data_IF_125054258240
#
_entry.id   IF_125054258240
#
_cell.length_a   1.000
_cell.length_b   1.000
_cell.length_c   1.000
_cell.angle_alpha   90.00
_cell.angle_beta   90.00
_cell.angle_gamma   90.00
#
_symmetry.space_group_name_H-M   'P 1'
#
loop_
_entity.id
_entity.type
_entity.pdbx_description
1 polymer ?
#
# COMPACT_ATOMS: atom_id res chain seq x y z
N UNK A 1 -2.09 15.38 25.09
CA UNK A 1 -2.31 15.14 23.49
C UNK A 1 -2.94 13.68 23.81
N UNK A 2 -2.16 12.56 23.99
CA UNK A 2 -2.16 11.19 24.26
C UNK A 2 -3.96 10.89 24.54
N UNK A 3 -4.23 11.36 25.81
CA UNK A 3 -5.47 11.25 26.15
C UNK A 3 -7.04 12.52 25.41
N UNK A 4 -6.35 12.73 24.34
CA UNK A 4 -7.72 13.44 23.63
C UNK A 4 -7.81 13.01 22.14
N UNK A 5 -7.37 11.67 21.91
CA UNK A 5 -6.61 10.61 20.48
C UNK A 5 -7.28 9.35 20.85
N UNK A 6 -8.19 9.17 19.74
CA UNK A 6 -8.96 8.20 19.10
C UNK A 6 -8.31 7.15 18.24
N UNK A 7 -8.08 6.16 18.46
CA UNK A 7 -8.10 5.59 17.15
C UNK A 7 -9.08 4.33 16.82
N UNK A 8 -9.79 4.57 15.56
CA UNK A 8 -10.95 3.43 15.55
C UNK A 8 -10.24 2.49 14.38
N UNK A 9 -10.60 1.01 14.29
CA UNK A 9 -10.46 0.31 13.15
C UNK A 9 -11.74 0.24 12.66
N UNK A 10 -12.12 0.29 10.99
CA UNK A 10 -12.98 -0.12 10.52
C UNK A 10 -12.45 -2.35 10.19
N UNK A 11 -13.69 -2.21 9.28
CA UNK A 11 -13.66 -3.65 9.16
C UNK A 11 -12.57 -4.51 8.29
N UNK A 12 -12.29 -3.79 7.24
CA UNK A 12 -11.25 -4.27 6.53
C UNK A 12 -9.31 -3.88 7.22
N UNK A 13 -9.39 -3.60 8.70
CA UNK A 13 -8.17 -3.11 8.70
C UNK A 13 -7.87 -3.45 10.64
N UNK A 14 -8.62 -4.20 10.82
CA UNK A 14 -8.98 -4.57 12.90
C UNK A 14 -7.52 -4.83 13.42
N UNK A 15 -6.69 -5.51 12.47
CA UNK A 15 -5.72 -5.99 13.04
C UNK A 15 -4.23 -4.94 13.10
N UNK A 16 -4.69 -3.94 12.02
CA UNK A 16 -3.58 -3.36 11.89
C UNK A 16 -3.40 -2.46 12.61
N UNK A 17 -5.10 -1.76 12.75
CA UNK A 17 -5.30 -0.72 13.71
C UNK A 17 -5.29 -0.90 15.49
N UNK A 18 -5.36 -2.39 15.78
CA UNK A 18 -4.87 -2.93 17.10
C UNK A 18 -3.59 -2.52 17.42
N UNK A 19 -2.18 -3.07 16.39
CA UNK A 19 -1.05 -3.29 16.34
C UNK A 19 -0.53 -1.65 16.23
N UNK A 20 -1.31 -0.54 15.84
CA UNK A 20 -0.97 0.53 16.04
C UNK A 20 -1.38 1.27 17.02
N UNK A 21 -2.57 0.93 17.57
CA UNK A 21 -2.80 1.12 18.88
C UNK A 21 -2.08 0.91 20.06
N UNK A 22 -1.96 0.05 20.00
CA UNK A 22 -0.75 -0.59 21.04
C UNK A 22 0.79 -0.02 20.54
N UNK A 23 1.17 0.50 19.67
CA UNK A 23 2.28 0.57 19.84
C UNK A 23 2.25 2.19 19.64
N UNK A 24 1.10 2.83 20.17
CA UNK A 24 1.10 3.99 20.69
C UNK A 24 0.86 4.29 21.79
N UNK A 25 0.39 3.14 22.73
CA UNK A 25 0.23 3.21 24.06
C UNK A 25 -1.26 3.38 24.34
N UNK A 26 -2.13 3.43 23.34
CA UNK A 26 -3.48 3.89 23.67
C UNK A 26 -4.64 2.51 23.32
N UNK A 27 -5.89 2.46 23.89
CA UNK A 27 -6.54 1.51 23.77
C UNK A 27 -7.09 1.61 22.04
N UNK A 28 -7.83 0.73 21.68
CA UNK A 28 -8.43 0.97 20.66
C UNK A 28 -9.70 1.48 20.79
N UNK A 29 -10.35 2.49 19.84
CA UNK A 29 -11.78 2.67 20.17
C UNK A 29 -13.12 1.74 20.09
N UNK A 30 -13.73 1.93 20.60
CA UNK A 30 -14.96 1.13 20.43
C UNK A 30 -15.83 1.92 19.07
N UNK A 31 -16.54 0.93 18.44
CA UNK A 31 -16.80 1.16 17.14
C UNK A 31 -17.57 -0.18 16.78
N UNK A 32 -19.09 0.44 16.10
CA UNK A 32 -19.89 -0.68 15.80
C UNK A 32 -19.90 -0.30 14.12
N UNK A 33 -19.65 -1.18 13.27
CA UNK A 33 -20.02 -1.80 12.14
C UNK A 33 -20.96 -2.91 11.58
N UNK A 34 -22.15 -2.18 11.38
CA UNK A 34 -23.89 -3.28 10.93
C UNK A 34 -24.23 -2.92 9.81
N UNK A 35 -24.56 -3.94 9.52
CA UNK A 35 -25.74 -4.10 8.02
C UNK A 35 -26.84 -4.42 8.48
N UNK A 36 -27.70 -3.46 7.40
CA UNK A 36 -29.18 -3.45 7.82
C UNK A 36 -29.76 -4.81 6.58
N UNK A 37 -31.25 -5.32 6.61
CA UNK A 37 -30.78 -6.58 5.83
C UNK A 37 -30.90 -6.34 4.40
N UNK A 38 -30.68 -4.98 3.80
CA UNK A 38 -31.08 -4.56 2.48
C UNK A 38 -29.48 -4.78 1.80
N UNK A 39 -28.29 -4.66 3.47
CA UNK A 39 -26.71 -3.96 3.22
C UNK A 39 -26.52 -2.76 3.22
N UNK A 40 -27.52 -1.99 3.70
CA UNK A 40 -27.01 -0.76 4.08
C UNK A 40 -26.46 -0.83 5.49
N UNK A 41 -25.01 0.39 5.34
CA UNK A 41 -24.06 0.34 6.43
C UNK A 41 -24.27 1.14 7.73
N UNK A 42 -24.51 1.00 8.74
CA UNK A 42 -24.43 1.71 9.82
C UNK A 42 -23.21 1.53 10.66
N UNK A 43 -22.35 2.81 10.99
CA UNK A 43 -21.41 3.10 11.76
C UNK A 43 -21.55 3.60 12.98
N UNK A 44 -21.87 2.99 13.92
CA UNK A 44 -22.08 3.77 15.16
C UNK A 44 -20.78 3.62 16.46
N UNK A 45 -19.89 4.81 16.82
CA UNK A 45 -18.82 4.64 17.90
C UNK A 45 -19.63 4.98 19.24
N UNK A 46 -18.73 3.67 19.93
CA UNK A 46 -19.51 3.50 21.19
C UNK A 46 -18.72 4.44 22.46
N UNK A 47 -18.03 5.15 21.94
CA UNK A 47 -17.84 6.15 23.23
C UNK A 47 -17.31 7.80 22.74
N UNK A 48 -17.52 8.61 23.60
CA UNK A 48 -17.63 10.17 23.19
C UNK A 48 -16.30 10.34 22.20
N UNK A 49 -16.77 11.12 21.58
CA UNK A 49 -15.55 11.56 20.43
C UNK A 49 -15.77 13.28 20.60
N UNK A 50 -16.35 13.91 21.21
CA UNK A 50 -16.77 15.12 21.27
C UNK A 50 -15.24 16.02 21.66
N UNK A 51 -15.14 16.85 21.01
CA UNK A 51 -13.58 17.57 21.38
C UNK A 51 -12.18 16.97 21.02
N UNK A 52 -12.72 15.39 20.73
CA UNK A 52 -11.30 14.42 20.55
C UNK A 52 -10.22 14.47 19.24
N UNK A 53 -9.40 14.42 18.63
CA UNK A 53 -8.79 14.01 17.26
C UNK A 53 -9.02 12.59 17.42
N UNK A 54 -9.45 11.99 16.09
CA UNK A 54 -9.75 11.03 15.77
C UNK A 54 -8.95 10.66 14.25
N UNK A 55 -8.51 9.20 14.48
CA UNK A 55 -8.10 8.38 13.68
C UNK A 55 -8.90 7.22 12.70
N UNK A 56 -9.55 7.31 12.05
CA UNK A 56 -9.60 6.17 11.36
C UNK A 56 -8.85 5.17 10.22
N UNK A 57 -8.79 4.30 10.85
CA UNK A 57 -7.73 3.08 10.04
C UNK A 57 -8.51 2.43 8.84
N UNK A 58 -8.65 2.26 8.11
CA UNK A 58 -9.57 1.23 6.91
C UNK A 58 -8.70 1.37 5.74
N UNK A 59 -8.58 0.54 5.15
CA UNK A 59 -8.50 0.36 3.87
C UNK A 59 -9.13 -0.24 2.49
N UNK A 60 -9.41 0.86 1.83
CA UNK A 60 -10.48 0.38 0.65
C UNK A 60 -9.90 -0.80 -0.26
N UNK A 61 -9.61 -1.98 0.13
CA UNK A 61 -9.42 -3.06 -0.56
C UNK A 61 -10.73 -3.93 -0.95
N UNK A 62 -10.39 -5.29 -1.16
CA UNK A 62 -12.27 -5.65 -1.85
C UNK A 62 -12.43 -6.44 -0.37
N UNK A 63 -13.75 -5.80 -0.18
CA UNK A 63 -14.90 -5.14 -1.01
C UNK A 63 -15.02 -3.68 -1.02
N UNK A 64 -14.09 -3.33 -2.19
CA UNK A 64 -13.96 -1.54 -2.61
C UNK A 64 -15.18 -0.82 -1.68
N UNK A 65 -16.55 -1.26 -2.92
CA UNK A 65 -17.07 -0.25 -2.42
C UNK A 65 -17.86 -0.32 -1.15
N UNK A 66 -17.91 -1.24 -0.70
CA UNK A 66 -18.37 -1.46 1.24
C UNK A 66 -16.96 -0.66 1.55
N UNK A 67 -15.95 -0.54 2.02
CA UNK A 67 -14.87 -0.81 2.90
C UNK A 67 -15.48 1.23 2.20
N UNK A 68 -15.06 1.46 1.50
CA UNK A 68 -15.55 3.15 1.11
C UNK A 68 -16.46 3.50 1.66
N UNK A 69 -17.33 2.86 1.39
CA UNK A 69 -18.98 3.32 2.13
C UNK A 69 -18.63 3.25 4.23
N UNK A 70 -18.18 2.22 4.24
CA UNK A 70 -17.81 2.34 6.25
C UNK A 70 -17.17 3.63 6.46
N UNK A 71 -16.30 3.89 5.44
CA UNK A 71 -15.48 5.30 6.16
C UNK A 71 -15.98 6.35 5.74
N UNK A 72 -16.59 6.55 4.63
CA UNK A 72 -17.94 7.84 4.51
C UNK A 72 -19.06 8.15 5.56
N UNK A 73 -19.27 6.71 5.85
CA UNK A 73 -20.43 6.78 6.99
C UNK A 73 -19.92 7.19 8.47
N UNK A 74 -18.77 6.61 8.47
CA UNK A 74 -17.72 6.61 10.02
C UNK A 74 -17.39 7.86 9.67
N UNK A 75 -17.43 8.59 8.51
CA UNK A 75 -16.51 10.14 8.88
C UNK A 75 -18.03 11.22 9.18
N UNK A 76 -19.09 11.37 8.56
CA UNK A 76 -20.56 11.54 8.97
C UNK A 76 -21.10 11.49 10.47
N UNK A 77 -20.46 10.07 11.31
CA UNK A 77 -21.24 10.11 12.35
C UNK A 77 -19.94 10.53 12.97
N UNK A 78 -18.91 10.44 12.90
CA UNK A 78 -17.68 11.35 13.95
C UNK A 78 -17.81 12.80 14.27
N UNK A 79 -18.38 13.68 12.98
CA UNK A 79 -18.42 14.99 12.48
C UNK A 79 -19.64 15.17 13.85
N UNK A 80 -20.95 14.08 13.49
CA UNK A 80 -21.97 14.90 13.78
C UNK A 80 -22.11 14.07 15.66
N UNK A 81 -20.94 13.18 16.26
CA UNK A 81 -20.84 13.68 17.37
C UNK A 81 -19.91 14.51 17.86
N UNK A 82 -19.70 15.20 16.85
CA UNK A 82 -18.73 16.74 17.13
C UNK A 82 -17.14 16.40 17.53
N UNK A 83 -16.36 15.37 16.74
CA UNK A 83 -15.04 15.10 17.39
C UNK A 83 -14.39 16.50 16.94
N UNK A 84 -13.26 16.63 16.93
CA UNK A 84 -12.49 18.10 17.07
C UNK A 84 -11.59 17.83 15.32
N UNK A 85 -11.71 16.89 15.01
CA UNK A 85 -10.67 16.40 13.81
C UNK A 85 -10.88 14.95 13.67
N UNK A 86 -10.61 15.09 12.12
CA UNK A 86 -11.14 13.61 11.86
C UNK A 86 -9.97 13.63 10.53
N UNK A 87 -8.95 12.33 11.06
CA UNK A 87 -8.04 11.91 10.21
C UNK A 87 -7.93 10.79 9.57
N UNK A 88 -7.95 10.50 8.22
CA UNK A 88 -8.18 8.89 7.65
C UNK A 88 -7.35 8.65 7.23
N UNK A 89 -6.73 7.35 7.93
CA UNK A 89 -5.63 6.25 7.61
C UNK A 89 -6.34 5.43 6.70
N UNK A 90 -5.84 5.35 5.32
CA UNK A 90 -6.29 4.55 4.22
C UNK A 90 -5.01 3.95 3.75
N UNK A 91 -4.46 2.38 4.41
CA UNK A 91 -3.19 2.21 3.86
C UNK A 91 -3.43 1.79 2.55
N UNK A 92 -4.27 1.11 1.94
CA UNK A 92 -4.63 1.29 0.36
C UNK A 92 -5.89 2.08 0.07
N UNK A 93 -4.90 3.02 -0.64
CA UNK A 93 -6.08 3.30 -1.31
C UNK A 93 -7.17 3.31 -2.63
N UNK A 94 -8.06 2.57 -2.66
CA UNK A 94 -9.04 2.09 -3.37
C UNK A 94 -9.12 3.39 -4.80
N UNK A 95 -9.70 2.21 -6.18
CA UNK A 95 -9.39 3.31 -7.28
C UNK A 95 -8.40 4.06 -7.42
N UNK A 96 -7.04 4.29 -6.72
CA UNK A 96 -5.72 4.78 -7.52
C UNK A 96 -5.29 4.49 -8.89
N UNK A 97 -5.86 3.32 -9.00
CA UNK A 97 -5.39 2.84 -10.54
C UNK A 97 -6.11 3.36 -11.70
N UNK A 98 -7.28 4.61 -11.23
CA UNK A 98 -7.92 5.35 -12.30
C UNK A 98 -7.63 6.79 -11.66
N UNK A 99 -6.24 7.07 -12.16
CA UNK A 99 -6.39 8.33 -11.66
C UNK A 99 -5.90 9.10 -12.90
N UNK A 100 -6.26 8.85 -13.87
CA UNK A 100 -6.32 9.69 -15.38
C UNK A 100 -7.13 8.99 -16.29
N UNK A 101 -7.96 9.48 -17.21
CA UNK A 101 -8.57 8.74 -18.52
C UNK A 101 -7.24 8.15 -19.52
N UNK A 102 -7.37 6.89 -19.71
CA UNK A 102 -6.85 5.90 -19.99
C UNK A 102 -7.00 6.29 -21.60
N UNK A 103 -8.32 6.17 -21.80
CA UNK A 103 -9.48 6.41 -23.39
C UNK A 103 -10.66 7.72 -23.16
N UNK A 104 -11.08 7.73 -23.91
CA UNK A 104 -12.33 8.76 -24.11
C UNK A 104 -13.34 8.25 -23.11
N UNK A 105 -14.12 9.09 -22.67
CA UNK A 105 -15.27 9.00 -21.81
C UNK A 105 -15.11 7.90 -20.47
N UNK A 106 -13.75 7.92 -20.46
CA UNK A 106 -13.69 7.11 -18.67
C UNK A 106 -13.44 8.20 -17.85
N UNK A 107 -13.70 7.55 -16.29
CA UNK A 107 -13.94 8.75 -15.45
C UNK A 107 -12.37 8.75 -14.76
N UNK A 108 -12.45 9.36 -14.13
CA UNK A 108 -10.73 9.83 -13.14
C UNK A 108 -11.35 9.57 -11.81
N UNK A 109 -11.37 8.23 -11.11
CA UNK A 109 -12.47 7.76 -10.11
C UNK A 109 -11.59 8.41 -9.03
N UNK A 110 -10.39 8.21 -8.66
CA UNK A 110 -9.37 8.19 -7.85
C UNK A 110 -9.63 9.92 -7.34
N UNK A 111 -9.88 10.49 -8.30
CA UNK A 111 -10.27 12.44 -7.64
C UNK A 111 -11.92 12.26 -7.31
N UNK A 112 -12.73 11.51 -7.92
CA UNK A 112 -13.91 11.32 -7.32
C UNK A 112 -14.01 10.90 -5.82
N UNK A 113 -13.66 9.79 -5.58
CA UNK A 113 -13.10 9.23 -3.96
C UNK A 113 -12.43 10.44 -3.06
N UNK A 114 -11.53 11.36 -3.65
CA UNK A 114 -10.92 12.28 -3.02
C UNK A 114 -12.10 13.46 -2.67
N UNK A 115 -12.49 13.53 -3.21
CA UNK A 115 -14.04 14.93 -3.23
C UNK A 115 -14.68 13.89 -2.07
N UNK A 116 -15.20 12.55 -2.47
CA UNK A 116 -16.14 12.07 -1.42
C UNK A 116 -15.76 12.19 0.06
N UNK A 117 -14.03 11.71 0.26
CA UNK A 117 -14.01 11.70 1.67
C UNK A 117 -13.84 12.93 2.02
N UNK A 118 -13.00 14.24 1.35
CA UNK A 118 -13.15 15.87 1.77
C UNK A 118 -14.79 16.37 2.04
N UNK A 119 -15.27 16.26 1.12
CA UNK A 119 -17.18 16.85 1.38
C UNK A 119 -17.75 16.15 2.64
N UNK A 120 -17.38 14.60 3.11
CA UNK A 120 -17.92 13.81 4.27
C UNK A 120 -17.05 14.22 5.59
N UNK A 121 -16.08 15.06 5.20
CA UNK A 121 -15.49 15.27 6.06
C UNK A 121 -14.26 14.91 6.98
N UNK A 122 -13.67 14.60 6.28
CA UNK A 122 -11.80 14.49 6.55
C UNK A 122 -11.11 15.80 5.95
N UNK A 123 -10.54 15.92 8.01
CA UNK A 123 -9.36 16.85 7.79
C UNK A 123 -8.00 16.67 7.46
N UNK A 124 -7.49 15.27 7.44
CA UNK A 124 -6.59 14.86 6.64
C UNK A 124 -6.75 13.49 6.23
N UNK A 125 -5.99 13.19 5.27
CA UNK A 125 -6.47 11.75 4.52
C UNK A 125 -4.49 11.14 5.12
N UNK A 126 -4.06 10.36 5.30
CA UNK A 126 -3.05 9.26 5.44
C UNK A 126 -3.26 8.20 4.41
N UNK A 127 -2.27 8.12 3.29
CA UNK A 127 -1.78 6.77 2.62
C UNK A 127 -1.04 6.00 3.03
N UNK A 128 -0.63 5.17 2.10
CA UNK A 128 0.51 4.31 1.64
C UNK A 128 0.96 4.30 -0.21
N UNK A 129 1.96 4.30 -0.61
CA UNK A 129 2.54 4.32 -2.21
C UNK A 129 1.41 4.36 -3.17
N UNK A 130 0.85 5.87 -3.36
CA UNK A 130 -0.48 5.99 -4.22
C UNK A 130 0.12 5.23 -5.41
N UNK A 131 -0.20 4.26 -6.21
CA UNK A 131 -0.42 4.05 -7.97
C UNK A 131 0.33 5.41 -8.69
N UNK A 132 -0.43 6.41 -8.18
CA UNK A 132 0.21 7.84 -8.73
C UNK A 132 1.16 8.63 -7.74
N UNK A 133 1.65 9.38 -8.30
CA UNK A 133 1.93 10.16 -7.08
C UNK A 133 1.00 11.75 -7.27
N UNK A 134 0.68 12.14 -8.59
CA UNK A 134 -0.48 13.60 -9.03
C UNK A 134 -1.57 13.20 -7.83
N UNK A 135 -2.09 11.66 -7.35
CA UNK A 135 -2.84 12.13 -6.98
C UNK A 135 -3.47 12.49 -5.47
N UNK A 136 -2.09 12.96 -4.98
CA UNK A 136 -1.70 13.95 -4.03
C UNK A 136 -2.35 15.32 -3.75
N UNK A 137 -2.50 16.01 -5.43
CA UNK A 137 -3.10 16.55 -5.96
C UNK A 137 -4.94 17.01 -5.98
N UNK A 138 -5.01 15.34 -5.61
CA UNK A 138 -6.59 15.44 -5.92
C UNK A 138 -7.50 15.96 -4.79
N UNK A 139 -6.46 16.23 -3.29
CA UNK A 139 -7.07 16.16 -2.05
C UNK A 139 -7.17 17.73 -1.97
N UNK A 140 -8.38 18.53 -1.45
CA UNK A 140 -8.71 20.35 -0.98
C UNK A 140 -7.87 20.03 0.63
N UNK A 141 -7.45 18.36 1.25
CA UNK A 141 -7.38 18.58 2.59
C UNK A 141 -5.67 17.99 2.23
N UNK A 142 -4.87 18.01 3.78
CA UNK A 142 -3.22 17.66 3.78
C UNK A 142 -3.61 15.71 3.40
N UNK A 143 -2.28 15.86 2.78
CA UNK A 143 -2.36 14.11 2.79
C UNK A 143 -0.98 14.23 3.04
N UNK A 144 -0.78 12.82 3.96
CA UNK A 144 0.51 12.37 3.65
C UNK A 144 0.96 10.75 2.98
N UNK A 145 1.06 11.05 2.04
CA UNK A 145 1.44 9.71 0.87
C UNK A 145 3.01 8.76 1.65
N UNK A 146 2.74 8.18 2.51
CA UNK A 146 3.90 6.90 3.01
C UNK A 146 4.73 5.99 1.91
N UNK A 147 5.94 6.16 1.71
CA UNK A 147 6.80 5.70 1.12
C UNK A 147 6.95 3.83 1.62
N UNK A 148 6.09 3.25 1.67
CA UNK A 148 6.97 1.60 2.36
C UNK A 148 7.77 0.84 1.38
N UNK A 149 8.11 1.09 0.35
CA UNK A 149 8.84 0.30 -0.70
C UNK A 149 10.45 0.28 0.32
N UNK A 150 11.16 1.53 1.19
CA UNK A 150 12.17 0.93 1.73
C UNK A 150 12.26 0.13 3.01
N UNK A 151 10.69 0.13 3.55
CA UNK A 151 10.79 -1.16 4.28
C UNK A 151 11.05 -2.79 3.49
N UNK A 152 10.48 -2.44 2.60
CA UNK A 152 9.98 -3.85 1.83
C UNK A 152 12.26 -3.88 1.73
N UNK A 153 12.44 -3.11 1.00
CA UNK A 153 14.06 -2.48 0.80
C UNK A 153 14.93 -3.20 2.14
N UNK A 154 14.77 -2.73 3.05
CA UNK A 154 15.41 -2.89 4.47
C UNK A 154 15.09 -4.66 4.50
N UNK A 155 13.95 -4.83 4.13
CA UNK A 155 13.75 -6.52 4.63
C UNK A 155 15.38 -7.19 4.02
N UNK A 156 15.43 -7.38 2.62
CA UNK A 156 16.38 -7.82 1.43
C UNK A 156 17.49 -7.83 1.82
N UNK A 157 18.38 -6.06 2.30
CA UNK A 157 19.12 -6.12 3.24
C UNK A 157 19.82 -6.98 4.76
N UNK A 158 19.00 -7.02 4.93
CA UNK A 158 18.87 -7.86 6.30
C UNK A 158 18.92 -9.36 6.20
N UNK A 159 18.79 -9.74 4.83
CA UNK A 159 18.91 -10.93 4.51
C UNK A 159 20.15 -10.71 3.28
N UNK A 160 21.28 -9.85 3.47
CA UNK A 160 22.50 -9.78 2.93
C UNK A 160 22.41 -9.57 0.93
N UNK A 161 21.27 -9.34 0.56
CA UNK A 161 20.94 -8.60 -0.71
C UNK A 161 21.37 -7.38 -1.11
N UNK A 162 22.43 -7.29 -0.68
CA UNK A 162 22.87 -5.59 -0.72
C UNK A 162 24.65 -5.82 -1.37
N UNK A 163 24.65 -6.49 -2.60
CA UNK A 163 26.17 -6.75 -3.64
C UNK A 163 25.25 -6.78 -4.78
N UNK A 164 26.55 -6.76 -5.77
CA UNK A 164 26.99 -6.64 -7.07
C UNK A 164 25.93 -7.90 -7.72
N UNK A 165 25.66 -8.50 -7.35
CA UNK A 165 25.01 -9.95 -7.27
C UNK A 165 23.44 -9.59 -7.55
N UNK A 166 23.36 -8.30 -7.00
CA UNK A 166 21.62 -7.92 -6.81
C UNK A 166 21.07 -6.97 -7.76
N UNK A 167 20.10 -7.35 -8.45
CA UNK A 167 19.91 -6.27 -9.44
C UNK A 167 18.25 -5.94 -9.03
N UNK A 168 17.34 -4.56 -9.01
CA UNK A 168 16.34 -4.02 -8.13
C UNK A 168 15.90 -4.16 -9.78
N UNK A 169 14.48 -4.29 -10.01
CA UNK A 169 14.40 -4.64 -11.36
C UNK A 169 12.51 -3.78 -11.55
N UNK A 170 12.69 -3.03 -12.71
CA UNK A 170 11.14 -2.44 -12.75
C UNK A 170 10.34 -3.18 -13.53
N UNK A 171 9.02 -4.12 -13.37
CA UNK A 171 8.10 -4.52 -14.76
C UNK A 171 7.83 -3.63 -15.76
N UNK A 172 8.21 -2.53 -15.55
CA UNK A 172 7.99 -1.71 -16.47
C UNK A 172 8.15 -0.60 -17.08
N UNK A 173 7.99 0.95 -17.42
CA UNK A 173 8.65 2.02 -17.33
C UNK A 173 8.50 2.61 -16.47
N UNK A 174 7.03 2.43 -15.73
CA UNK A 174 5.96 3.40 -14.55
C UNK A 174 6.94 3.25 -13.13
N UNK A 175 7.36 2.30 -13.19
CA UNK A 175 7.87 1.82 -12.06
C UNK A 175 9.36 2.01 -11.49
N UNK A 176 9.97 2.75 -12.61
CA UNK A 176 11.43 2.59 -12.47
C UNK A 176 12.00 3.92 -11.42
N UNK A 177 10.86 5.03 -11.22
CA UNK A 177 11.79 5.42 -10.04
C UNK A 177 11.03 4.70 -8.50
N UNK A 178 10.09 4.21 -8.14
CA UNK A 178 9.82 3.20 -7.25
C UNK A 178 11.44 2.28 -7.19
N UNK A 179 11.42 1.36 -8.28
CA UNK A 179 12.65 0.49 -8.45
C UNK A 179 14.17 1.14 -7.87
N UNK A 180 13.89 2.47 -8.39
CA UNK A 180 15.36 3.62 -8.42
C UNK A 180 15.99 3.42 -6.60
N UNK A 181 14.96 3.85 -5.52
CA UNK A 181 14.68 3.95 -4.26
C UNK A 181 15.37 2.77 -3.55
N UNK A 182 14.87 1.32 -4.40
CA UNK A 182 15.19 0.41 -3.70
C UNK A 182 16.87 0.27 -4.10
N UNK A 183 16.99 0.52 -5.04
CA UNK A 183 18.49 0.13 -5.35
C UNK A 183 19.25 0.84 -4.98
N UNK A 184 18.42 2.12 -4.98
CA UNK A 184 19.97 3.37 -4.12
C UNK A 184 20.27 2.54 -1.90
N UNK A 185 19.40 2.07 -1.82
CA UNK A 185 19.22 1.50 -0.50
C UNK A 185 19.75 0.19 -0.28
N UNK A 186 19.70 -0.72 -1.24
CA UNK A 186 20.34 -1.79 -1.17
C UNK A 186 22.17 -2.15 -2.66
N UNK A 187 22.12 -0.59 -2.39
CA UNK A 187 23.66 -0.32 -3.45
C UNK A 187 23.39 -1.39 -4.04
N UNK A 188 22.67 -1.21 -5.41
CA UNK A 188 22.63 -1.82 -6.94
C UNK A 188 22.51 -1.37 -7.72
N UNK A 189 22.55 -2.13 -8.89
CA UNK A 189 21.96 -1.77 -10.26
C UNK A 189 19.95 -1.80 -9.83
N UNK A 190 19.96 -1.10 -11.13
CA UNK A 190 18.50 -1.30 -11.57
C UNK A 190 18.22 -2.20 -13.06
N UNK A 191 17.35 -2.83 -13.11
CA UNK A 191 17.14 -3.09 -14.53
C UNK A 191 15.30 -3.02 -14.95
N UNK A 192 15.23 -3.32 -16.27
CA UNK A 192 13.48 -2.83 -16.34
C UNK A 192 12.99 -3.94 -17.43
N UNK A 193 12.42 -4.42 -17.46
CA UNK A 193 11.31 -5.38 -18.38
C UNK A 193 10.45 -4.21 -19.26
N UNK A 194 11.16 -3.95 -20.67
CA UNK A 194 10.96 -3.30 -21.58
C UNK A 194 10.02 -4.52 -22.39
N UNK A 195 8.51 -4.20 -22.33
CA UNK A 195 7.32 -5.17 -23.56
C UNK A 195 6.96 -3.93 -24.38
N UNK A 196 7.65 -4.14 -25.87
CA UNK A 196 7.57 -3.84 -26.60
C UNK A 196 6.47 -4.66 -27.33
N UNK A 197 5.46 -4.20 -27.64
CA UNK A 197 4.75 -4.43 -28.76
C UNK A 197 4.86 -3.95 -30.19
N UNK A 198 5.79 -4.14 -31.42
CA UNK A 198 6.36 -3.69 -32.38
C UNK A 198 5.35 -3.47 -33.54
N UNK A 199 4.16 -4.25 -33.68
CA UNK A 199 3.19 -4.95 -34.23
C UNK A 199 1.90 -4.83 -33.95
N UNK A 200 0.23 -4.83 -34.22
CA UNK A 200 -0.11 -5.81 -33.89
C UNK A 200 0.23 -7.33 -34.70
N UNK A 201 0.10 -8.39 -34.66
CA UNK A 201 0.07 -9.94 -35.10
C UNK A 201 2.14 -10.40 -34.99
N UNK A 202 2.81 -8.86 -34.23
CA UNK A 202 3.94 -9.98 -33.70
C UNK A 202 4.26 -10.23 -32.52
N UNK A 203 5.30 -11.38 -32.10
CA UNK A 203 5.15 -11.92 -31.16
C UNK A 203 5.89 -10.81 -30.16
N UNK A 204 5.81 -10.72 -28.83
CA UNK A 204 6.20 -9.72 -28.23
C UNK A 204 7.51 -9.97 -27.79
N UNK A 205 8.57 -9.01 -27.97
CA UNK A 205 9.55 -8.83 -27.94
C UNK A 205 10.02 -8.29 -26.22
N UNK A 206 10.29 -9.43 -25.65
CA UNK A 206 10.40 -9.13 -24.42
C UNK A 206 11.71 -8.69 -24.43
N UNK A 207 12.22 -7.97 -23.89
CA UNK A 207 13.67 -7.18 -23.91
C UNK A 207 14.12 -6.65 -22.08
N UNK A 208 15.05 -7.10 -21.61
CA UNK A 208 15.17 -6.98 -20.42
C UNK A 208 16.35 -5.37 -20.94
N UNK A 209 16.49 -4.17 -20.44
CA UNK A 209 17.32 -3.19 -20.10
C UNK A 209 18.06 -3.63 -18.64
N UNK A 210 19.70 -3.54 -19.01
CA UNK A 210 20.66 -4.06 -17.86
C UNK A 210 20.43 -4.92 -18.18
N UNK A 211 21.77 -5.59 -17.29
CA UNK A 211 22.10 -6.84 -16.56
C UNK A 211 21.76 -7.78 -15.81
N UNK A 212 21.10 -8.65 -15.89
CA UNK A 212 20.49 -9.90 -15.30
C UNK A 212 21.44 -11.60 -14.83
N UNK A 213 21.94 -11.53 -15.72
CA UNK A 213 22.64 -12.92 -16.44
C UNK A 213 23.29 -12.96 -14.76
N UNK A 214 23.37 -14.59 -14.34
CA UNK A 214 23.71 -14.53 -13.09
C UNK A 214 23.73 -13.75 -11.94
N UNK A 215 22.69 -13.14 -11.75
CA UNK A 215 22.28 -11.82 -11.09
C UNK A 215 20.71 -12.54 -9.91
N UNK A 216 20.47 -12.11 -8.52
CA UNK A 216 19.28 -12.22 -8.11
C UNK A 216 18.65 -11.21 -8.29
N UNK A 217 17.70 -11.34 -8.93
CA UNK A 217 16.51 -10.18 -9.38
C UNK A 217 15.32 -10.19 -8.09
N UNK A 218 15.23 -8.73 -7.93
CA UNK A 218 14.28 -8.15 -7.04
C UNK A 218 13.20 -6.92 -7.84
N UNK A 219 12.30 -7.44 -8.50
CA UNK A 219 11.16 -7.17 -8.71
C UNK A 219 10.16 -6.13 -7.97
N UNK A 220 10.30 -4.56 -7.98
CA UNK A 220 9.54 -3.83 -7.92
C UNK A 220 8.02 -3.60 -8.02
N UNK A 221 7.14 -3.59 -7.61
CA UNK A 221 5.74 -3.28 -7.65
C UNK A 221 5.08 -2.27 -6.72
N UNK A 222 4.11 -0.98 -7.24
CA UNK A 222 3.05 -1.14 -6.16
C UNK A 222 1.59 -2.08 -5.31
N UNK A 223 1.45 -2.49 -6.73
CA UNK A 223 -0.01 -3.78 -6.52
C UNK A 223 0.53 -4.76 -7.49
N UNK A 224 0.35 -5.95 -6.65
CA UNK A 224 0.10 -7.36 -6.80
C UNK A 224 -1.08 -7.41 -7.07
N UNK A 225 -2.16 -7.49 -7.94
CA UNK A 225 -3.66 -7.47 -8.09
C UNK A 225 -3.52 -9.41 -8.72
N UNK A 226 -3.39 -9.13 -9.87
CA UNK A 226 -3.57 -10.89 -10.76
C UNK A 226 -2.38 -11.37 -10.83
N UNK A 227 -1.39 -11.01 -10.30
CA UNK A 227 0.23 -11.45 -10.46
C UNK A 227 0.38 -11.33 -11.97
N UNK A 228 -0.28 -11.92 -12.79
CA UNK A 228 -0.05 -11.86 -14.31
C UNK A 228 1.33 -11.44 -14.73
N UNK A 229 1.76 -10.01 -14.62
CA UNK A 229 2.31 -9.07 -15.12
C UNK A 229 4.23 -9.40 -14.31
N UNK A 230 3.78 -9.98 -12.93
CA UNK A 230 4.67 -10.35 -12.06
C UNK A 230 5.55 -11.50 -12.43
N UNK A 231 4.47 -12.47 -12.55
CA UNK A 231 4.51 -13.84 -12.87
C UNK A 231 5.12 -13.67 -14.45
N UNK A 232 5.02 -13.43 -15.12
CA UNK A 232 5.69 -12.98 -16.84
C UNK A 232 6.92 -12.37 -16.90
N UNK A 233 7.02 -11.34 -15.81
CA UNK A 233 8.50 -10.72 -15.80
C UNK A 233 9.53 -11.87 -14.63
N UNK A 234 8.77 -12.14 -14.22
CA UNK A 234 9.57 -13.27 -13.48
C UNK A 234 10.27 -14.30 -14.59
N UNK A 235 9.59 -14.78 -15.17
CA UNK A 235 9.67 -16.04 -16.68
C UNK A 235 11.00 -15.48 -17.18
N UNK A 236 11.09 -14.15 -17.84
CA UNK A 236 11.47 -13.44 -19.17
C UNK A 236 12.92 -12.80 -18.09
N UNK A 237 12.75 -12.87 -16.74
CA UNK A 237 14.24 -12.54 -15.91
C UNK A 237 14.97 -13.82 -16.04
N UNK A 238 14.29 -14.77 -16.02
CA UNK A 238 14.92 -16.25 -15.43
C UNK A 238 15.17 -16.67 -17.30
N UNK A 239 14.80 -16.30 -18.48
CA UNK A 239 15.18 -16.34 -20.14
C UNK A 239 16.34 -15.85 -19.92
N UNK A 240 17.01 -14.26 -19.15
CA UNK A 240 17.48 -13.93 -19.51
C UNK A 240 18.84 -14.10 -18.10
N UNK A 241 18.66 -15.51 -17.95
CA UNK A 241 19.92 -16.20 -16.98
C UNK A 241 19.87 -15.68 -15.55
N UNK A 242 18.96 -14.92 -15.39
CA UNK A 242 18.68 -14.49 -13.58
C UNK A 242 18.78 -15.94 -12.77
N UNK A 243 19.48 -15.66 -11.74
CA UNK A 243 19.75 -16.61 -10.95
C UNK A 243 18.92 -16.89 -9.96
N UNK A 244 17.69 -16.10 -9.53
CA UNK A 244 16.88 -16.36 -8.93
C UNK A 244 16.01 -14.55 -8.89
N UNK A 245 14.75 -14.75 -8.39
CA UNK A 245 13.62 -13.67 -8.77
C UNK A 245 12.93 -13.32 -7.51
N UNK A 246 12.97 -12.68 -6.99
CA UNK A 246 11.84 -12.21 -5.92
C UNK A 246 11.15 -10.82 -6.08
N UNK A 247 10.32 -10.47 -5.27
CA UNK A 247 9.56 -9.56 -5.83
C UNK A 247 8.93 -8.92 -4.66
N UNK A 248 9.16 -7.35 -4.37
CA UNK A 248 8.82 -6.81 -3.51
C UNK A 248 7.83 -5.64 -4.21
N UNK A 249 6.30 -5.86 -3.46
CA UNK A 249 4.84 -4.67 -3.77
C UNK A 249 4.54 -4.63 -2.20
N UNK A 250 4.29 -3.23 -2.25
CA UNK A 250 3.58 -2.56 -1.40
C UNK A 250 2.04 -3.15 -0.89
N UNK A 251 1.29 -3.29 -1.72
CA UNK A 251 -0.33 -3.56 -1.74
C UNK A 251 -0.68 -5.23 -2.14
N UNK A 252 -0.25 -6.54 -1.72
CA UNK A 252 -1.16 -7.67 -2.47
C UNK A 252 -2.27 -7.89 -2.11
N UNK A 253 -2.98 -7.47 -3.12
CA UNK A 253 -5.02 -7.69 -3.37
C UNK A 253 -4.43 -9.12 -3.27
N UNK A 254 -4.02 -9.63 -4.47
CA UNK A 254 -4.16 -10.83 -4.93
C UNK A 254 -5.68 -11.33 -5.37
N UNK A 255 -5.90 -11.39 -6.41
CA UNK A 255 -7.40 -11.17 -6.86
C UNK A 255 -7.22 -12.71 -7.69
N UNK A 256 -8.31 -13.32 -7.60
CA UNK A 256 -8.50 -14.91 -8.37
C UNK A 256 -7.79 -15.38 -7.74
N UNK A 257 -6.89 -16.62 -8.93
CA UNK A 257 -5.97 -17.39 -8.75
C UNK A 257 -4.71 -16.86 -9.03
N UNK A 258 -4.58 -15.93 -8.30
CA UNK A 258 -2.97 -14.97 -8.51
C UNK A 258 -2.06 -15.61 -7.16
N UNK A 259 -2.58 -16.04 -5.85
CA UNK A 259 -1.77 -16.85 -5.27
C UNK A 259 -1.18 -18.35 -5.72
N UNK A 260 -2.09 -18.96 -6.67
CA UNK A 260 -1.86 -20.13 -7.02
C UNK A 260 -0.48 -20.29 -8.45
N UNK A 261 -0.90 -18.77 -9.25
CA UNK A 261 -0.03 -18.45 -10.39
C UNK A 261 1.71 -17.94 -9.41
N UNK A 262 1.77 -17.53 -7.96
CA UNK A 262 2.59 -17.19 -7.59
C UNK A 262 3.46 -18.54 -7.29
N UNK A 263 2.81 -19.59 -6.86
CA UNK A 263 3.15 -20.73 -6.42
C UNK A 263 3.57 -21.27 -7.75
N UNK A 264 2.90 -21.39 -8.55
CA UNK A 264 3.70 -22.13 -9.99
C UNK A 264 4.36 -21.45 -10.87
N UNK A 265 4.32 -20.33 -10.70
CA UNK A 265 5.65 -19.15 -11.12
C UNK A 265 7.67 -19.60 -10.41
N UNK A 266 8.21 -19.09 -11.44
CA UNK A 266 9.49 -18.70 -11.03
C UNK A 266 10.37 -17.92 -10.01
N UNK A 267 9.21 -16.96 -9.62
CA UNK A 267 9.11 -16.47 -7.89
C UNK A 267 9.55 -17.39 -7.03
N UNK A 268 10.02 -17.03 -6.26
CA UNK A 268 11.11 -17.44 -4.84
C UNK A 268 10.26 -16.64 -4.12
N UNK A 269 10.09 -15.96 -3.78
CA UNK A 269 9.42 -15.02 -2.73
C UNK A 269 8.70 -14.00 -3.27
N UNK A 270 7.54 -13.69 -2.81
CA UNK A 270 7.02 -12.18 -2.75
C UNK A 270 6.68 -11.72 -1.40
N UNK A 271 7.25 -10.50 -1.09
CA UNK A 271 7.10 -9.07 0.42
C UNK A 271 6.43 -8.31 -0.04
N UNK A 272 5.55 -8.59 1.08
CA UNK A 272 4.59 -7.69 1.04
C UNK A 272 4.14 -6.98 2.24
N UNK A 273 3.67 -5.75 2.22
CA UNK A 273 2.85 -4.91 3.31
C UNK A 273 1.54 -5.42 3.68
N UNK A 274 1.06 -5.07 5.13
CA UNK A 274 0.26 -5.69 5.88
C UNK A 274 -1.12 -4.07 5.49
N UNK A 275 -0.68 -3.54 4.31
CA UNK A 275 -2.10 -2.13 3.89
C UNK A 275 -2.88 -3.22 3.51
N UNK A 276 -3.02 -4.51 3.07
CA UNK A 276 -3.96 -5.24 2.84
C UNK A 276 -3.69 -6.43 3.33
N UNK A 277 -4.48 -6.64 4.52
CA UNK A 277 -4.21 -7.67 5.65
C UNK A 277 -4.88 -9.22 4.39
N UNK A 278 -3.50 -9.89 4.56
CA UNK A 278 -3.61 -11.09 3.84
C UNK A 278 -4.59 -12.45 4.52
N UNK A 279 -5.49 -12.62 3.89
CA UNK A 279 -6.43 -13.70 4.21
C UNK A 279 -5.93 -15.33 4.82
N UNK A 280 -6.72 -15.76 5.47
CA UNK A 280 -5.62 -16.69 6.25
C UNK A 280 -6.15 -18.05 5.16
N UNK A 281 -6.75 -18.19 4.65
CA UNK A 281 -6.96 -18.98 3.59
C UNK A 281 -5.91 -18.81 2.20
N UNK A 282 -5.97 -17.63 1.92
CA UNK A 282 -4.60 -17.16 1.16
C UNK A 282 -3.25 -17.28 1.44
N UNK A 283 -3.08 -17.10 3.20
CA UNK A 283 -1.83 -17.36 3.86
C UNK A 283 -1.08 -19.30 3.81
N UNK A 284 -2.31 -20.07 3.80
CA UNK A 284 -2.73 -21.39 3.85
C UNK A 284 -2.27 -22.04 2.41
N UNK A 285 -2.02 -21.04 1.29
CA UNK A 285 -2.21 -21.68 -0.10
C UNK A 285 -1.08 -21.00 -0.22
N UNK A 286 0.17 -20.53 0.24
CA UNK A 286 1.24 -19.87 -0.09
C UNK A 286 2.75 -19.76 0.91
N UNK A 287 3.25 -20.99 0.17
CA UNK A 287 4.87 -20.74 0.75
C UNK A 287 5.81 -20.00 0.62
N UNK A 288 5.24 -19.02 -0.40
CA UNK A 288 6.67 -17.64 -1.23
C UNK A 288 5.76 -16.47 -0.61
N UNK A 289 4.71 -16.44 0.05
CA UNK A 289 4.27 -14.96 0.68
C UNK A 289 4.97 -14.65 1.63
N UNK A 290 5.31 -13.45 2.33
CA UNK A 290 5.87 -12.76 3.34
C UNK A 290 5.49 -11.68 3.70
N UNK A 291 4.61 -11.60 4.68
CA UNK A 291 3.74 -10.02 4.51
C UNK A 291 4.75 -9.54 6.43
N UNK A 292 4.79 -7.97 5.43
CA UNK A 292 5.10 -7.42 7.13
C UNK A 292 4.84 -6.42 7.17
N UNK A 293 4.55 -6.15 8.53
CA UNK A 293 3.58 -4.85 9.58
C UNK A 293 4.28 -3.28 8.96
N UNK A 294 3.35 -2.55 8.83
CA UNK A 294 3.68 -0.97 8.35
C UNK A 294 3.43 -0.65 9.61
N UNK A 295 2.90 -0.92 10.84
CA UNK A 295 2.25 -0.70 12.34
C UNK A 295 3.03 0.34 13.07
N UNK A 296 4.40 0.19 12.93
CA UNK A 296 5.49 1.14 13.21
C UNK A 296 5.22 2.20 12.85
N UNK A 297 5.40 2.51 11.60
CA UNK A 297 5.24 3.03 10.42
C UNK A 297 4.11 4.23 10.06
N UNK A 298 2.98 3.71 10.75
CA UNK A 298 1.58 4.12 11.22
C UNK A 298 1.63 4.82 12.51
N UNK A 299 1.95 4.27 13.62
CA UNK A 299 2.22 4.73 14.66
C UNK A 299 2.71 6.13 14.74
N UNK A 300 4.37 5.92 14.28
CA UNK A 300 4.91 7.23 14.30
C UNK A 300 4.53 8.19 13.35
N UNK A 301 3.90 8.16 12.36
CA UNK A 301 2.95 8.83 12.01
C UNK A 301 1.73 9.95 11.95
N UNK A 302 1.27 8.91 13.48
CA UNK A 302 0.00 9.40 13.94
C UNK A 302 0.79 10.25 14.78
N UNK A 303 1.79 9.78 15.97
CA UNK A 303 2.36 10.34 16.75
C UNK A 303 2.77 11.59 16.35
N UNK A 304 3.01 11.48 15.73
CA UNK A 304 3.76 12.88 14.64
C UNK A 304 3.09 13.95 14.44
N UNK A 305 1.70 13.65 14.18
CA UNK A 305 0.45 14.51 13.31
C UNK A 305 -0.54 14.70 14.64
N UNK A 306 -0.41 14.27 15.77
CA UNK A 306 -0.55 14.78 17.22
C UNK A 306 0.18 15.65 17.97
N UNK A 307 1.21 15.20 17.99
CA UNK A 307 2.62 15.93 18.50
C UNK A 307 2.60 17.49 17.58
N UNK A 308 2.26 17.76 16.21
CA UNK A 308 2.65 18.44 15.89
C UNK A 308 4.04 18.16 15.32
N UNK A 309 4.67 17.70 15.04
CA UNK A 309 5.91 17.45 14.44
C UNK A 309 5.94 16.86 13.51
N UNK A 310 7.26 16.92 12.43
CA UNK A 310 7.37 16.50 10.97
C UNK A 310 7.24 15.33 10.96
N UNK A 311 6.41 14.72 9.66
CA UNK A 311 6.03 13.47 9.64
C UNK A 311 7.41 13.20 8.68
N UNK A 312 8.32 13.66 7.76
CA UNK A 312 9.58 13.76 6.94
C UNK A 312 10.48 12.70 8.10
N UNK A 313 10.38 12.82 9.01
CA UNK A 313 11.32 11.85 9.92
C UNK A 313 10.78 10.68 9.82
N UNK A 314 9.70 10.26 9.91
CA UNK A 314 9.68 8.57 9.30
C UNK A 314 10.02 8.22 8.40
N UNK A 315 9.83 8.89 7.26
CA UNK A 315 10.25 8.79 6.06
C UNK A 315 12.08 8.31 5.86
N UNK A 316 12.53 9.37 6.59
CA UNK A 316 14.00 9.66 6.66
C UNK A 316 14.92 8.79 7.20
N UNK A 317 13.94 7.67 8.49
CA UNK A 317 14.24 6.55 9.26
C UNK A 317 14.31 5.57 8.49
N UNK A 318 12.93 5.39 7.50
CA UNK A 318 13.26 3.88 6.49
C UNK A 318 14.00 4.12 5.27
N UNK A 319 14.68 5.26 4.64
CA UNK A 319 15.67 5.83 4.25
C UNK A 319 16.61 5.44 4.66
N UNK A 320 17.32 5.53 5.64
CA UNK A 320 18.54 5.10 5.99
C UNK A 320 19.21 6.61 6.43
N UNK A 321 18.61 7.82 6.57
CA UNK A 321 18.98 9.13 6.70
C UNK A 321 19.20 9.54 8.17
N UNK A 322 18.29 8.77 8.75
CA UNK A 322 18.84 9.17 10.42
C UNK A 322 19.43 8.04 11.10
N UNK A 323 20.49 8.19 11.97
CA UNK A 323 20.90 7.41 12.28
C UNK A 323 19.99 6.67 13.64
N UNK A 324 20.48 5.69 13.99
CA UNK A 324 19.05 4.64 14.78
C UNK A 324 19.11 5.35 16.02
#
# INVERSE_FOLDING_TARGET
MLKETVVFALTSSTDLARSVAEKLGLPLGRIKVEHFADGEILVTPQETVRGRSVFIIQSTCTPVTEHLMEVLVCIDALKRASAKEINVVIPYYGYARQDRKASAHQPITAKLVADLLTVAGADRIVVCDLHATQIQGFFDVPIDDLAVGPMLGHYYAEKGFNSDEVVVVSPDHGGVVRARRIAELLDCPIAIVDKRRPKPNEVEAQNVIGDVDGKICIIVDDIADTCGTLCAAAKILKDHGAKEVNVAVTHGIFSRDAVEKIEASEIKEVVISDTIQLSEEKKAKSTKIVQLSIADMLAETIDAIMNHTSVSRVYDRYLGKVAQ
#
